data_IF_388343434645
#
_entry.id   IF_388343434645
#
_cell.length_a   1.000
_cell.length_b   1.000
_cell.length_c   1.000
_cell.angle_alpha   90.00
_cell.angle_beta   90.00
_cell.angle_gamma   90.00
#
_symmetry.space_group_name_H-M   'P 1'
#
loop_
_entity.id
_entity.type
_entity.pdbx_description
1 polymer ?
#
# COMPACT_ATOMS: atom_id res chain seq x y z
N UNK A 1 -6.34 -15.22 -20.06
CA UNK A 1 -5.13 -15.83 -19.42
C UNK A 1 -4.04 -14.75 -19.53
N UNK A 2 -4.01 -14.24 -20.42
CA UNK A 2 -2.73 -13.39 -20.88
C UNK A 2 -3.05 -12.01 -20.30
N UNK A 3 -4.27 -10.76 -20.04
CA UNK A 3 -4.25 -10.01 -19.03
C UNK A 3 -4.09 -10.23 -17.70
N UNK A 4 -4.20 -11.44 -17.06
CA UNK A 4 -3.77 -11.11 -15.29
C UNK A 4 -3.16 -10.40 -14.82
N UNK A 5 -1.58 -10.38 -15.18
CA UNK A 5 -0.58 -9.92 -14.86
C UNK A 5 -0.69 -8.38 -15.20
N UNK A 6 -1.69 -8.27 -15.87
CA UNK A 6 -1.36 -6.23 -16.31
C UNK A 6 -2.42 -5.93 -15.03
N UNK A 7 -3.39 -6.66 -15.12
CA UNK A 7 -4.24 -6.08 -13.84
C UNK A 7 -4.23 -6.20 -12.80
N UNK A 8 -3.01 -7.18 -12.31
CA UNK A 8 -2.81 -7.32 -10.81
C UNK A 8 -1.43 -5.94 -10.60
N UNK A 9 -1.12 -6.02 -11.67
CA UNK A 9 -0.23 -4.39 -11.51
C UNK A 9 -0.78 -3.16 -11.88
N UNK A 10 -1.43 -3.12 -12.13
CA UNK A 10 -2.94 -2.50 -12.19
C UNK A 10 -3.00 -1.90 -10.47
N UNK A 11 -3.28 -2.77 -9.48
CA UNK A 11 -3.74 -2.72 -8.04
C UNK A 11 -2.93 -2.78 -7.53
N UNK A 12 -1.66 -2.89 -7.99
CA UNK A 12 -0.15 -2.50 -6.98
C UNK A 12 0.32 -1.21 -7.23
N UNK A 13 0.20 -0.47 -8.84
CA UNK A 13 0.24 0.49 -9.26
C UNK A 13 -0.58 1.93 -8.35
N UNK A 14 -1.86 1.20 -7.89
CA UNK A 14 -3.19 2.23 -7.39
C UNK A 14 -2.67 1.93 -5.92
N UNK A 15 -2.24 0.75 -5.54
CA UNK A 15 -1.93 0.66 -3.73
C UNK A 15 -0.46 1.65 -3.07
N UNK A 16 0.44 1.71 -4.30
CA UNK A 16 1.27 2.47 -4.03
C UNK A 16 1.21 4.48 -3.51
N UNK A 17 0.37 4.40 -4.89
CA UNK A 17 -0.02 5.53 -4.89
C UNK A 17 -1.03 6.20 -4.18
N UNK A 18 -1.83 5.16 -3.77
CA UNK A 18 -3.18 5.93 -2.99
C UNK A 18 -2.28 6.16 -1.11
N UNK A 19 -1.23 4.95 -0.69
CA UNK A 19 -0.49 4.96 0.16
C UNK A 19 0.33 6.19 0.44
N UNK A 20 0.81 6.66 -0.20
CA UNK A 20 1.83 7.84 -0.89
C UNK A 20 0.81 8.77 -0.46
N UNK A 21 -0.37 9.44 -1.01
CA UNK A 21 -1.10 10.26 -1.07
C UNK A 21 -1.64 10.14 0.34
N UNK A 22 -1.78 8.98 1.33
CA UNK A 22 -2.06 8.97 2.61
C UNK A 22 -1.15 9.53 3.41
N UNK A 23 -0.21 9.02 3.70
CA UNK A 23 1.08 9.95 3.88
C UNK A 23 1.03 11.19 4.14
N UNK A 24 0.87 11.69 2.48
CA UNK A 24 1.12 13.39 2.11
C UNK A 24 0.08 14.26 3.34
N UNK A 25 -1.18 13.80 2.90
CA UNK A 25 -2.31 13.97 3.70
C UNK A 25 -2.18 13.86 5.70
N UNK A 26 -1.11 12.91 5.73
CA UNK A 26 -1.04 12.72 7.31
C UNK A 26 0.03 13.87 7.50
N UNK A 27 0.67 13.85 7.08
CA UNK A 27 1.80 15.09 7.36
C UNK A 27 1.60 16.29 7.01
N UNK A 28 0.72 16.88 6.39
CA UNK A 28 -0.16 17.79 6.17
C UNK A 28 -0.65 18.22 7.52
N UNK A 29 -1.61 17.02 8.11
CA UNK A 29 -2.03 16.97 9.08
C UNK A 29 -1.72 17.33 10.46
N UNK A 30 -0.28 16.33 10.48
CA UNK A 30 -0.15 16.34 11.86
C UNK A 30 1.16 17.55 12.43
N UNK A 31 1.36 18.58 11.05
CA UNK A 31 2.27 19.28 11.14
C UNK A 31 1.30 20.94 11.89
N UNK A 32 -0.29 20.67 11.65
CA UNK A 32 -1.13 21.95 11.84
C UNK A 32 -1.84 21.06 13.44
N UNK A 33 -2.43 19.88 13.47
CA UNK A 33 -3.08 19.57 14.61
C UNK A 33 -2.19 19.46 15.63
N UNK A 34 -2.86 20.52 16.76
CA UNK A 34 -2.01 20.81 18.28
C UNK A 34 -2.13 19.92 19.31
N UNK A 35 -1.75 18.94 19.86
CA UNK A 35 -2.15 18.12 21.07
C UNK A 35 -0.70 19.03 22.38
N UNK A 36 -1.26 18.73 23.61
CA UNK A 36 -0.37 18.68 24.90
C UNK A 36 0.51 19.94 24.44
N UNK A 37 -0.04 21.49 24.23
CA UNK A 37 0.77 22.59 23.22
C UNK A 37 1.84 22.56 22.58
N UNK A 38 1.72 21.27 21.67
CA UNK A 38 2.62 21.22 20.26
C UNK A 38 2.05 20.27 19.26
N UNK A 39 2.73 20.66 18.28
CA UNK A 39 1.94 19.44 16.87
C UNK A 39 2.02 18.71 17.26
N UNK A 40 1.32 17.94 16.87
CA UNK A 40 1.26 15.93 16.41
C UNK A 40 2.81 15.82 15.96
N UNK A 41 3.00 16.30 15.12
CA UNK A 41 4.21 16.02 14.04
C UNK A 41 5.64 16.28 15.04
N UNK A 42 5.43 16.51 16.27
CA UNK A 42 6.62 17.23 16.94
C UNK A 42 6.90 15.75 17.78
N UNK A 43 5.98 15.15 17.77
CA UNK A 43 6.27 14.00 18.58
C UNK A 43 7.51 12.75 18.10
N UNK A 44 8.13 12.10 18.42
CA UNK A 44 9.03 11.27 17.86
C UNK A 44 8.51 10.54 18.09
N UNK A 45 7.88 9.37 18.16
CA UNK A 45 6.83 8.12 17.64
C UNK A 45 5.77 8.84 16.02
N UNK A 46 5.25 9.40 15.89
CA UNK A 46 4.69 10.24 15.32
C UNK A 46 5.89 10.28 14.11
N UNK A 47 6.84 10.99 14.09
CA UNK A 47 8.35 11.29 12.93
C UNK A 47 8.31 9.81 12.80
N UNK A 48 8.61 8.78 13.87
CA UNK A 48 9.81 7.87 13.17
C UNK A 48 8.65 6.98 12.48
N UNK A 49 7.24 6.47 13.23
CA UNK A 49 5.98 6.32 11.99
C UNK A 49 5.89 6.32 10.41
N UNK A 50 6.27 8.04 10.90
CA UNK A 50 6.08 8.69 9.24
C UNK A 50 7.11 7.86 8.71
N UNK A 51 8.35 7.92 8.75
CA UNK A 51 9.13 7.43 8.05
C UNK A 51 9.70 6.52 7.95
N UNK A 52 9.31 5.79 8.72
CA UNK A 52 8.91 3.73 8.82
C UNK A 52 8.13 3.82 7.69
N UNK A 53 7.21 4.27 7.30
CA UNK A 53 6.15 3.96 5.98
C UNK A 53 6.63 4.91 4.83
N UNK A 54 6.99 5.81 4.82
CA UNK A 54 7.57 6.70 3.58
C UNK A 54 9.00 5.76 3.33
N UNK A 55 9.59 4.74 4.01
CA UNK A 55 10.73 4.27 3.91
C UNK A 55 10.18 3.24 2.85
N UNK A 56 8.99 2.12 3.39
CA UNK A 56 8.46 1.29 2.76
C UNK A 56 7.91 1.35 1.78
N UNK A 57 6.80 2.45 1.74
CA UNK A 57 6.64 2.98 0.29
C UNK A 57 7.34 3.66 -1.12
N UNK A 58 8.55 4.28 -0.12
CA UNK A 58 9.71 4.27 -1.23
C UNK A 58 10.19 3.13 -2.47
N UNK A 59 10.30 2.01 -1.22
CA UNK A 59 10.66 0.42 -1.50
C UNK A 59 9.73 -0.19 -2.81
N UNK A 60 8.41 -0.11 -2.22
CA UNK A 60 7.24 -0.35 -3.15
C UNK A 60 7.21 0.45 -4.25
N UNK A 61 7.63 1.61 -4.61
CA UNK A 61 7.51 2.38 -5.87
C UNK A 61 8.47 1.84 -6.39
N UNK A 62 9.91 1.47 -6.09
CA UNK A 62 10.82 1.06 -6.78
C UNK A 62 10.57 -0.11 -7.70
N UNK A 63 10.08 -0.89 -6.24
CA UNK A 63 9.27 -2.34 -7.27
C UNK A 63 8.64 -2.05 -8.05
N UNK A 64 7.24 -1.59 -8.09
CA UNK A 64 6.25 -1.46 -9.12
C UNK A 64 6.85 -0.63 -10.33
N UNK A 65 7.57 0.31 -10.29
CA UNK A 65 8.53 1.45 -11.75
C UNK A 65 9.31 -0.35 -11.90
N UNK A 66 9.52 -1.07 -11.48
CA UNK A 66 10.93 -2.14 -12.54
C UNK A 66 9.26 -3.21 -12.67
N UNK A 67 8.34 -3.27 -12.40
CA UNK A 67 7.38 -4.42 -12.95
C UNK A 67 6.97 -3.50 -14.10
N UNK A 68 6.85 -1.75 -14.25
CA UNK A 68 5.90 -1.66 -15.34
C UNK A 68 7.13 -1.20 -16.49
N UNK A 69 8.55 -1.75 -16.77
CA UNK A 69 9.90 -1.60 -17.25
C UNK A 69 9.30 -2.91 -17.81
N UNK A 70 9.06 -4.02 -16.85
CA UNK A 70 9.19 -5.44 -17.72
C UNK A 70 7.90 -5.12 -18.33
N UNK A 71 6.60 -5.05 -18.34
CA UNK A 71 5.44 -4.45 -18.96
C UNK A 71 5.58 -3.59 -20.30
N UNK A 72 6.45 -3.14 -20.16
CA UNK A 72 6.67 -2.10 -21.60
C UNK A 72 7.82 -3.32 -22.63
N UNK A 73 8.23 -3.74 -21.71
CA UNK A 73 9.17 -4.90 -22.58
C UNK A 73 8.25 -6.15 -22.98
N UNK A 74 7.10 -6.69 -22.87
CA UNK A 74 6.87 -7.58 -23.09
C UNK A 74 7.40 -8.96 -21.99
N UNK A 75 7.76 -8.72 -20.67
CA UNK A 75 8.65 -9.53 -19.98
C UNK A 75 7.83 -9.88 -18.15
N UNK A 76 6.76 -9.20 -18.29
CA UNK A 76 6.16 -9.24 -17.14
C UNK A 76 5.49 -10.73 -16.99
N UNK A 77 6.17 -11.11 -16.00
CA UNK A 77 5.62 -12.81 -15.39
C UNK A 77 4.66 -12.60 -14.44
N UNK A 78 3.90 -13.70 -14.31
CA UNK A 78 2.62 -14.43 -13.67
C UNK A 78 3.27 -14.20 -12.38
N UNK A 79 4.18 -14.49 -11.55
CA UNK A 79 4.85 -14.47 -9.82
C UNK A 79 5.69 -12.75 -9.79
N UNK A 80 5.95 -12.28 -10.72
CA UNK A 80 6.02 -11.00 -10.50
C UNK A 80 5.37 -10.38 -10.10
N UNK A 81 4.33 -10.21 -11.20
CA UNK A 81 2.92 -9.43 -10.67
C UNK A 81 1.96 -9.89 -9.65
N UNK A 82 2.16 -11.22 -9.09
CA UNK A 82 1.66 -11.55 -8.34
C UNK A 82 2.49 -11.09 -6.85
N UNK A 83 3.45 -11.26 -6.96
CA UNK A 83 4.58 -10.12 -5.72
C UNK A 83 4.38 -8.97 -5.72
N UNK A 84 4.20 -8.21 -6.79
CA UNK A 84 3.69 -6.55 -7.15
C UNK A 84 2.26 -6.87 -5.93
N UNK A 85 0.97 -7.46 -6.77
CA UNK A 85 -0.39 -7.20 -5.87
C UNK A 85 -0.41 -7.61 -4.69
N UNK A 86 -0.05 -8.54 -4.19
CA UNK A 86 -0.07 -9.24 -2.64
C UNK A 86 0.87 -7.74 -2.06
N UNK A 87 1.92 -7.86 -1.65
CA UNK A 87 2.63 -6.92 -0.94
C UNK A 87 2.38 -5.28 -0.96
N UNK A 88 2.40 -5.09 -1.94
CA UNK A 88 1.71 -3.32 -2.27
C UNK A 88 0.48 -3.16 -1.68
N UNK A 89 -0.81 -4.21 -1.72
CA UNK A 89 -2.05 -3.99 -1.36
C UNK A 89 -2.17 -3.97 0.10
N UNK A 90 -0.89 -5.33 1.00
CA UNK A 90 -0.69 -5.18 2.08
C UNK A 90 -0.44 -4.11 2.89
N UNK A 91 0.72 -3.17 2.00
CA UNK A 91 1.59 -1.90 2.57
C UNK A 91 0.52 -1.23 2.23
N UNK A 92 -0.79 -0.74 1.24
CA UNK A 92 -1.59 0.07 1.37
C UNK A 92 -2.26 -0.15 2.56
N UNK A 93 -2.91 -0.92 3.34
CA UNK A 93 -3.43 -1.66 4.59
C UNK A 93 -3.05 -0.88 5.24
N UNK A 94 -1.67 -1.58 5.58
CA UNK A 94 -0.88 -1.28 6.84
C UNK A 94 -0.59 0.48 6.62
N UNK A 95 -0.56 1.32 5.53
CA UNK A 95 -0.27 2.89 5.87
C UNK A 95 -2.06 3.43 6.04
N UNK A 96 -2.61 3.10 5.63
CA UNK A 96 -3.52 3.52 6.06
C UNK A 96 -4.24 3.39 7.23
N UNK A 97 -3.74 2.22 8.07
CA UNK A 97 -4.51 1.68 9.53
C UNK A 97 -3.59 3.03 10.15
N UNK A 98 -2.18 2.85 10.22
CA UNK A 98 -1.25 3.52 11.17
C UNK A 98 -1.39 5.13 10.59
N UNK A 99 -2.05 5.87 9.40
CA UNK A 99 -2.37 7.44 9.18
C UNK A 99 -3.93 7.23 10.11
N UNK A 100 -4.53 6.68 9.49
CA UNK A 100 -5.86 6.54 10.63
C UNK A 100 -5.35 7.09 12.33
N UNK A 101 -4.49 5.97 12.86
CA UNK A 101 -4.21 6.19 14.28
C UNK A 101 -3.79 7.64 14.05
N UNK A 102 -3.03 8.12 13.35
CA UNK A 102 -2.35 9.43 13.74
C UNK A 102 -3.15 10.95 13.55
N UNK A 103 -4.20 10.37 12.70
CA UNK A 103 -5.56 11.47 12.87
C UNK A 103 -6.34 11.30 14.21
N UNK A 104 -6.33 10.06 14.99
CA UNK A 104 -6.65 9.88 16.17
C UNK A 104 -8.49 9.85 15.65
N UNK A 105 -9.49 10.37 16.66
CA UNK A 105 -10.84 10.24 16.37
C UNK A 105 -11.06 10.97 15.11
N UNK A 106 -10.34 12.12 14.47
CA UNK A 106 -11.09 12.49 13.40
C UNK A 106 -10.49 11.41 12.16
N UNK A 107 -10.10 10.60 12.39
CA UNK A 107 -9.56 9.23 11.14
C UNK A 107 -10.56 8.27 11.02
N UNK A 108 -11.63 8.67 12.04
CA UNK A 108 -12.45 7.70 12.06
C UNK A 108 -14.16 8.36 11.49
N UNK A 109 -13.84 9.56 11.14
CA UNK A 109 -15.02 10.66 10.76
C UNK A 109 -14.93 10.30 9.39
N UNK A 110 -16.34 10.04 8.72
CA UNK A 110 -16.26 9.89 7.35
C UNK A 110 -16.09 11.47 6.71
N UNK A 111 -15.92 12.55 6.82
CA UNK A 111 -16.33 13.63 6.90
C UNK A 111 -14.17 13.88 5.81
N UNK A 112 -13.47 12.85 7.03
CA UNK A 112 -12.03 12.71 6.50
C UNK A 112 -11.55 11.88 5.39
N UNK A 113 -11.19 12.46 4.64
CA UNK A 113 -10.30 11.61 3.33
C UNK A 113 -9.88 9.93 3.63
N UNK A 114 -9.36 10.34 4.77
CA UNK A 114 -8.52 9.40 5.23
C UNK A 114 -9.31 8.04 5.62
N UNK A 115 -10.47 8.00 6.40
CA UNK A 115 -11.20 7.12 6.93
C UNK A 115 -12.04 6.82 5.81
N UNK A 116 -12.19 7.18 4.51
CA UNK A 116 -12.42 6.27 3.62
C UNK A 116 -11.79 6.15 2.41
N UNK A 117 -10.21 6.13 2.30
CA UNK A 117 -9.06 5.62 1.93
C UNK A 117 -8.59 4.20 2.61
N UNK A 118 -9.35 4.71 4.09
CA UNK A 118 -8.51 3.19 4.84
C UNK A 118 -10.25 2.21 4.48
N UNK A 119 -11.03 2.38 4.68
CA UNK A 119 -11.85 1.46 3.60
C UNK A 119 -12.12 0.89 2.80
N UNK A 120 -11.58 1.80 1.59
CA UNK A 120 -11.48 1.51 0.51
C UNK A 120 -10.29 0.49 0.01
N UNK A 121 -9.15 0.67 0.71
CA UNK A 121 -7.96 0.00 0.97
C UNK A 121 -8.01 -1.82 1.03
N UNK A 122 -9.39 -1.93 2.04
CA UNK A 122 -9.47 -3.27 2.20
C UNK A 122 -9.79 -4.18 1.51
N UNK A 123 -10.56 -3.67 0.20
CA UNK A 123 -10.67 -4.44 -1.13
C UNK A 123 -9.88 -5.02 -1.72
N UNK A 124 -8.72 -3.92 -1.87
CA UNK A 124 -7.30 -4.48 -2.88
C UNK A 124 -6.76 -6.34 -2.49
N UNK A 125 -6.69 -6.70 -0.89
CA UNK A 125 -6.60 -7.88 -1.11
C UNK A 125 -7.11 -8.73 -1.44
N UNK A 126 -8.12 -8.34 -1.55
CA UNK A 126 -9.67 -9.65 -2.17
C UNK A 126 -9.39 -9.63 -3.75
N UNK A 127 -10.04 -8.69 -4.61
CA UNK A 127 -10.13 -8.70 -5.98
C UNK A 127 -8.82 -8.88 -6.50
N UNK A 128 -9.16 -9.33 -7.87
CA UNK A 128 -7.64 -9.84 -8.82
C UNK A 128 -7.38 -10.77 -8.21
N UNK A 129 -7.75 -11.82 -7.28
CA UNK A 129 -7.04 -12.99 -6.57
C UNK A 129 -7.01 -12.46 -5.01
N UNK A 130 -7.27 -12.87 -4.45
CA UNK A 130 -7.14 -12.36 -3.12
C UNK A 130 -5.53 -12.68 -2.67
N UNK A 131 -5.08 -11.95 -1.71
CA UNK A 131 -3.51 -11.97 -1.24
C UNK A 131 -2.96 -13.87 -0.97
N UNK A 132 -3.85 -14.35 -0.53
CA UNK A 132 -3.73 -16.34 -0.84
C UNK A 132 -3.64 -16.47 -1.64
N UNK A 133 -3.91 -16.49 -2.87
CA UNK A 133 -3.96 -17.03 -4.03
C UNK A 133 -2.25 -16.17 -4.46
N UNK A 134 -2.86 -15.15 -4.37
CA UNK A 134 -1.12 -14.74 -4.96
C UNK A 134 -0.19 -15.41 -4.38
N UNK A 135 0.16 -16.13 -3.55
CA UNK A 135 1.12 -16.22 -2.59
C UNK A 135 1.37 -17.65 -2.94
N UNK A 136 0.23 -18.65 -3.34
CA UNK A 136 -0.50 -19.73 -3.87
C UNK A 136 0.57 -19.95 -5.57
N UNK A 137 0.23 -18.56 -6.39
CA UNK A 137 0.84 -18.39 -7.73
C UNK A 137 2.61 -18.37 -7.31
N UNK A 138 3.08 -17.43 -6.25
CA UNK A 138 4.28 -17.77 -6.10
C UNK A 138 4.89 -18.71 -5.66
N UNK A 139 4.50 -19.42 -4.87
CA UNK A 139 4.77 -20.61 -4.38
C UNK A 139 5.39 -21.86 -4.80
N UNK A 140 4.49 -21.99 -6.37
CA UNK A 140 4.00 -22.90 -7.38
C UNK A 140 5.49 -22.45 -8.48
N UNK A 141 5.53 -21.09 -8.96
CA UNK A 141 6.67 -20.92 -9.34
C UNK A 141 8.13 -21.19 -8.68
N UNK A 142 8.11 -21.14 -7.30
CA UNK A 142 9.58 -21.95 -6.63
C UNK A 142 9.09 -23.10 -6.75
N UNK A 143 8.72 -23.95 -7.17
CA UNK A 143 8.50 -25.66 -7.47
C UNK A 143 7.95 -26.06 -5.91
N UNK A 144 7.33 -25.45 -5.61
CA UNK A 144 6.34 -25.78 -4.49
C UNK A 144 5.19 -26.36 -4.35
N UNK A 145 4.25 -26.99 -3.61
CA UNK A 145 2.89 -27.41 -3.83
C UNK A 145 2.78 -28.54 -4.19
N UNK A 146 1.62 -29.48 -3.61
CA UNK A 146 1.56 -30.65 -3.86
C UNK A 146 0.66 -30.78 -5.47
N UNK A 147 0.41 -31.92 -5.88
CA UNK A 147 -0.42 -32.18 -7.47
C UNK A 147 -1.49 -32.53 -7.04
#
# INVERSE_FOLDING_TARGET
MEQLPWERLQIAITAVAAAQAAIDQTVAYVKERKVFGQAVGAFQNTRYTLAELQTEVQVARVFVDKCCELVCADKLDTETASMAKYWCSDLQCKVMDECVQLFGGYGYMWEYPITRAYADARVQRIYGGTNEIMKEVISRGMGLGGR
#
